data_IF_732701724841
#
_entry.id   IF_732701724841
#
_cell.length_a   1.000
_cell.length_b   1.000
_cell.length_c   1.000
_cell.angle_alpha   90.00
_cell.angle_beta   90.00
_cell.angle_gamma   90.00
#
_symmetry.space_group_name_H-M   'P 1'
#
loop_
_entity.id
_entity.type
_entity.pdbx_description
1 polymer ?
#
# COMPACT_ATOMS: atom_id res chain seq x y z
N UNK A 1 -6.25 25.11 14.56
CA UNK A 1 -4.61 26.07 14.42
C UNK A 1 -3.59 25.26 14.74
N UNK A 2 -2.82 24.54 14.26
CA UNK A 2 -1.45 24.04 14.60
C UNK A 2 -0.76 24.25 15.56
N UNK A 3 -0.57 22.95 16.28
CA UNK A 3 0.13 22.85 17.65
C UNK A 3 0.98 22.19 17.19
N UNK A 4 2.62 22.86 18.07
CA UNK A 4 3.86 22.14 18.11
C UNK A 4 4.11 21.67 19.69
N UNK A 5 4.73 20.36 19.64
CA UNK A 5 5.15 20.21 20.76
C UNK A 5 6.51 19.36 20.79
N UNK A 6 7.20 20.82 21.95
CA UNK A 6 8.53 20.57 22.25
C UNK A 6 9.46 19.10 22.85
N UNK A 7 7.90 18.41 23.60
CA UNK A 7 8.83 17.52 24.44
C UNK A 7 8.19 15.97 23.04
N UNK A 8 7.67 16.45 22.22
CA UNK A 8 7.74 14.75 21.45
C UNK A 8 8.08 15.64 19.81
N UNK A 9 8.49 16.62 19.64
CA UNK A 9 8.47 17.65 18.32
C UNK A 9 7.57 16.98 17.22
N UNK A 10 6.80 16.58 17.46
CA UNK A 10 5.91 16.85 16.46
C UNK A 10 4.63 17.84 16.65
N UNK A 11 3.88 17.85 15.16
CA UNK A 11 3.06 18.97 15.19
C UNK A 11 1.41 18.22 15.12
N UNK A 12 0.54 18.79 15.76
CA UNK A 12 -1.00 18.26 15.80
C UNK A 12 -2.05 19.07 15.84
N UNK A 13 -3.31 18.89 15.18
CA UNK A 13 -4.11 19.79 14.47
C UNK A 13 -4.91 19.29 16.04
N UNK A 14 -5.58 20.09 17.10
CA UNK A 14 -6.61 20.06 17.91
C UNK A 14 -7.95 19.96 17.33
N UNK A 15 -8.89 18.70 17.46
CA UNK A 15 -9.84 18.45 17.58
C UNK A 15 -10.51 18.89 18.94
N UNK A 16 -11.86 19.60 18.87
CA UNK A 16 -12.44 20.02 20.28
C UNK A 16 -13.88 19.12 19.29
N UNK A 17 -13.88 17.44 20.64
CA UNK A 17 -15.42 16.97 20.19
C UNK A 17 -16.42 17.20 21.35
N UNK A 18 -17.54 17.31 21.36
CA UNK A 18 -19.04 17.23 22.14
C UNK A 18 -19.38 15.66 22.38
N UNK A 19 -19.22 15.08 23.41
CA UNK A 19 -19.71 13.87 23.59
C UNK A 19 -21.22 13.96 23.49
N UNK A 20 -22.40 13.71 23.10
CA UNK A 20 -23.71 13.65 23.54
C UNK A 20 -23.70 12.41 24.58
N UNK A 21 -23.90 11.93 25.85
CA UNK A 21 -24.20 10.80 26.49
C UNK A 21 -25.85 10.10 26.22
N UNK A 22 -26.46 11.13 25.56
CA UNK A 22 -27.75 10.71 25.67
C UNK A 22 -28.55 9.88 24.39
N UNK A 23 -27.14 10.17 22.94
CA UNK A 23 -27.40 9.30 22.10
C UNK A 23 -27.05 7.90 22.09
N UNK A 24 -26.14 7.05 23.61
CA UNK A 24 -25.87 5.80 24.06
C UNK A 24 -27.03 4.81 24.07
N UNK A 25 -27.24 4.04 23.27
CA UNK A 25 -27.85 2.93 24.34
C UNK A 25 -27.07 1.68 25.05
N UNK A 26 -27.55 1.64 25.77
CA UNK A 26 -27.06 1.17 27.39
C UNK A 26 -27.81 -0.11 27.53
N UNK A 27 -27.01 -1.09 27.46
CA UNK A 27 -27.47 -2.14 28.49
C UNK A 27 -26.96 -1.86 30.11
N UNK A 28 -27.46 -1.33 30.88
CA UNK A 28 -27.12 -1.18 31.96
C UNK A 28 -27.70 0.08 32.69
N UNK A 29 -27.11 0.36 34.41
CA UNK A 29 -27.49 2.08 34.62
C UNK A 29 -25.97 2.76 33.98
N UNK A 30 -27.60 3.69 33.84
CA UNK A 30 -26.66 5.09 32.91
C UNK A 30 -25.91 5.93 34.10
N UNK A 31 -25.94 5.74 35.67
CA UNK A 31 -25.18 6.21 36.41
C UNK A 31 -23.68 6.07 36.05
N UNK A 32 -23.75 5.02 35.86
CA UNK A 32 -21.94 4.01 35.42
C UNK A 32 -21.66 4.89 34.28
N UNK A 33 -21.85 5.35 33.34
CA UNK A 33 -21.57 6.36 31.95
C UNK A 33 -21.11 7.52 32.62
N UNK A 34 -21.76 8.54 33.62
CA UNK A 34 -21.16 9.59 34.41
C UNK A 34 -20.23 9.61 35.32
N UNK A 35 -19.88 8.43 35.59
CA UNK A 35 -18.16 7.99 36.29
C UNK A 35 -17.54 8.73 35.12
N UNK A 36 -16.75 9.91 35.88
CA UNK A 36 -15.02 10.09 35.02
C UNK A 36 -14.28 9.34 34.76
N UNK A 37 -14.53 8.06 35.40
CA UNK A 37 -13.24 6.96 35.06
C UNK A 37 -13.62 6.29 33.91
N UNK A 38 -15.21 6.22 33.48
CA UNK A 38 -15.63 5.50 32.40
C UNK A 38 -14.43 5.37 31.01
N UNK A 39 -14.18 6.90 30.59
CA UNK A 39 -14.02 7.29 29.58
C UNK A 39 -12.21 6.78 29.52
N UNK A 40 -11.57 6.93 30.96
CA UNK A 40 -10.20 6.14 31.18
C UNK A 40 -9.75 4.77 30.76
N UNK A 41 -11.37 3.91 31.40
CA UNK A 41 -11.28 2.51 31.40
C UNK A 41 -11.20 2.53 29.74
N UNK A 42 -12.34 2.99 29.26
CA UNK A 42 -12.16 2.59 27.90
C UNK A 42 -11.03 2.99 26.95
N UNK A 43 -10.52 4.10 27.54
CA UNK A 43 -9.18 4.09 26.45
C UNK A 43 -7.96 3.21 27.30
N UNK A 44 -7.90 2.44 28.05
CA UNK A 44 -7.08 1.16 28.83
C UNK A 44 -7.83 -0.08 27.63
N UNK A 45 -9.04 -0.27 27.61
CA UNK A 45 -9.32 -1.13 26.67
C UNK A 45 -8.89 -0.94 25.38
N UNK A 46 -8.39 0.02 24.80
CA UNK A 46 -8.08 0.38 23.14
C UNK A 46 -9.34 1.37 22.98
N UNK A 47 -9.56 2.33 23.41
CA UNK A 47 -10.34 3.13 22.58
C UNK A 47 -9.49 4.20 21.84
N UNK A 48 -9.71 4.34 20.68
CA UNK A 48 -9.09 5.06 19.75
C UNK A 48 -10.19 6.08 19.00
N UNK A 49 -9.47 7.43 18.93
CA UNK A 49 -10.06 8.43 17.98
C UNK A 49 -9.68 8.10 16.63
N UNK A 50 -9.85 7.93 15.27
CA UNK A 50 -9.81 8.03 13.91
C UNK A 50 -10.45 8.91 13.53
N UNK A 51 -9.74 9.16 12.27
CA UNK A 51 -10.46 10.19 11.20
C UNK A 51 -10.70 9.53 9.86
N UNK A 52 -11.97 9.01 9.70
CA UNK A 52 -12.51 8.27 8.53
C UNK A 52 -13.37 8.90 7.74
N UNK A 53 -13.23 8.49 5.98
CA UNK A 53 -13.78 9.12 4.92
C UNK A 53 -15.07 9.23 5.26
N UNK A 54 -16.07 9.93 5.38
CA UNK A 54 -17.60 10.00 4.97
C UNK A 54 -17.73 10.52 3.49
N UNK A 55 -16.91 10.51 2.78
CA UNK A 55 -17.56 10.39 1.68
C UNK A 55 -16.33 11.22 0.45
N UNK A 56 -16.02 10.05 -0.17
CA UNK A 56 -14.37 10.35 -0.90
C UNK A 56 -14.82 11.33 -2.21
N UNK A 57 -16.01 11.68 -2.96
CA UNK A 57 -16.21 12.23 -3.44
C UNK A 57 -16.68 13.66 -3.62
N UNK A 58 -16.77 14.07 -1.90
CA UNK A 58 -16.71 15.78 -1.05
C UNK A 58 -16.03 15.61 0.02
N UNK A 59 -14.69 14.63 -0.21
CA UNK A 59 -13.66 14.81 0.79
C UNK A 59 -14.21 14.76 2.49
N UNK A 60 -15.44 14.75 2.82
CA UNK A 60 -15.80 14.99 3.85
C UNK A 60 -15.20 13.66 4.60
N UNK A 61 -14.54 14.47 6.48
CA UNK A 61 -13.91 13.17 7.44
C UNK A 61 -15.53 13.34 8.64
N UNK A 62 -15.47 12.35 9.37
CA UNK A 62 -15.83 12.14 10.63
C UNK A 62 -14.89 11.30 11.82
N UNK A 63 -15.19 12.02 12.75
CA UNK A 63 -14.30 11.47 14.35
C UNK A 63 -14.77 10.03 14.02
N UNK A 64 -13.98 9.07 13.86
CA UNK A 64 -14.36 7.07 14.58
C UNK A 64 -14.32 7.46 16.01
N UNK A 65 -14.87 6.96 16.43
CA UNK A 65 -14.34 6.23 17.98
C UNK A 65 -14.62 5.08 18.09
N UNK A 66 -13.74 4.01 18.48
CA UNK A 66 -13.87 2.58 18.46
C UNK A 66 -12.62 2.06 19.30
N UNK A 67 -12.82 0.80 19.70
CA UNK A 67 -11.97 0.25 20.49
C UNK A 67 -11.51 -0.91 19.49
N UNK A 68 -10.09 -0.44 19.76
CA UNK A 68 -9.09 -1.38 18.93
C UNK A 68 -7.75 -2.54 20.78
N UNK A 69 -8.26 -3.34 20.59
CA UNK A 69 -7.72 -4.43 21.06
C UNK A 69 -6.11 -4.90 21.19
N UNK A 70 -5.84 -4.30 20.07
CA UNK A 70 -4.32 -4.59 19.58
C UNK A 70 -3.73 -3.24 19.75
N UNK A 71 -4.49 -1.74 19.94
CA UNK A 71 -3.71 -0.66 20.14
C UNK A 71 -2.65 -0.68 21.21
N UNK A 72 -1.35 0.11 20.77
CA UNK A 72 -0.35 0.73 22.07
C UNK A 72 -0.78 0.91 23.21
N UNK A 73 -0.68 0.87 24.32
CA UNK A 73 -1.01 1.06 25.24
C UNK A 73 -0.97 2.87 25.65
N UNK A 74 -1.89 3.61 26.29
CA UNK A 74 -2.04 5.08 25.97
C UNK A 74 -3.16 5.08 27.32
N UNK A 75 -2.81 6.33 27.53
CA UNK A 75 -3.96 6.76 28.97
C UNK A 75 -4.76 7.97 28.50
N UNK A 76 -5.57 8.43 29.32
CA UNK A 76 -6.13 9.83 29.11
C UNK A 76 -5.14 10.21 29.44
N UNK A 77 -5.04 11.71 28.83
CA UNK A 77 -4.44 12.96 29.29
C UNK A 77 -5.18 14.11 29.50
N UNK A 78 -4.91 14.68 30.18
CA UNK A 78 -5.43 16.18 30.23
C UNK A 78 -4.91 17.43 29.50
N UNK A 79 -5.66 18.19 28.74
CA UNK A 79 -4.64 19.65 28.20
C UNK A 79 -5.68 20.41 29.00
N UNK A 80 -5.15 21.20 29.94
CA UNK A 80 -6.55 22.46 30.19
C UNK A 80 -7.24 21.93 31.19
N UNK A 81 -9.00 22.36 30.27
CA UNK A 81 -10.00 21.91 30.86
C UNK A 81 -10.78 20.66 30.34
N UNK A 82 -9.43 20.09 29.45
CA UNK A 82 -10.22 19.14 28.10
C UNK A 82 -9.32 18.04 28.44
N UNK A 83 -10.12 16.36 28.39
CA UNK A 83 -9.37 15.11 28.62
C UNK A 83 -9.57 14.89 26.70
N UNK A 84 -7.92 14.34 26.80
CA UNK A 84 -7.37 14.05 25.24
C UNK A 84 -7.68 12.75 24.78
N UNK A 85 -8.21 11.89 24.22
CA UNK A 85 -8.31 11.03 23.69
C UNK A 85 -7.11 10.58 22.76
N UNK A 86 -6.53 9.62 23.01
CA UNK A 86 -5.25 8.99 21.85
C UNK A 86 -5.88 8.77 20.62
N UNK A 87 -5.55 9.08 19.76
CA UNK A 87 -5.42 8.96 18.35
C UNK A 87 -4.77 7.71 17.49
N UNK A 88 -5.73 7.46 16.62
CA UNK A 88 -4.86 6.26 15.74
C UNK A 88 -4.77 6.74 14.27
N UNK A 89 -3.49 6.85 13.41
CA UNK A 89 -3.20 7.55 12.03
C UNK A 89 -4.41 7.20 11.23
N UNK A 90 -4.27 8.21 10.39
CA UNK A 90 -6.24 7.72 9.51
C UNK A 90 -5.66 6.95 8.49
N UNK A 91 -6.56 5.77 7.79
CA UNK A 91 -6.11 5.07 7.06
C UNK A 91 -6.15 5.45 5.97
N UNK A 92 -6.12 6.44 5.46
CA UNK A 92 -6.01 6.98 3.97
C UNK A 92 -5.22 7.61 3.68
N UNK A 93 -4.27 8.20 5.26
CA UNK A 93 -2.81 9.02 4.99
C UNK A 93 -1.90 7.67 5.09
N UNK A 94 -1.82 6.96 5.41
CA UNK A 94 -1.17 5.41 5.42
C UNK A 94 -1.13 5.08 3.80
N UNK A 95 -1.84 4.99 3.27
CA UNK A 95 -2.52 4.69 1.58
C UNK A 95 -1.46 5.58 1.26
N UNK A 96 -2.12 7.09 1.08
CA UNK A 96 -0.75 7.87 0.34
C UNK A 96 0.21 7.77 0.35
N UNK A 97 0.52 7.65 1.65
CA UNK A 97 2.27 8.11 2.27
C UNK A 97 2.75 6.54 1.46
N UNK A 98 1.86 5.31 1.64
CA UNK A 98 2.77 3.54 1.20
C UNK A 98 2.75 4.07 -0.66
N UNK A 99 2.10 4.62 -1.69
CA UNK A 99 1.53 4.70 -2.80
C UNK A 99 3.23 5.58 -3.25
N UNK A 100 3.03 6.62 -2.45
CA UNK A 100 4.42 7.51 -2.66
C UNK A 100 5.05 6.87 -2.10
N UNK A 101 5.72 6.40 -1.49
CA UNK A 101 6.96 5.51 -0.99
C UNK A 101 7.10 4.59 -2.48
N UNK A 102 6.25 4.00 -2.87
CA UNK A 102 6.39 2.64 -3.54
C UNK A 102 6.29 3.58 -4.81
N UNK A 103 6.00 4.60 -5.43
CA UNK A 103 6.33 5.48 -6.65
C UNK A 103 7.61 6.05 -6.48
N UNK A 104 8.56 6.55 -5.64
CA UNK A 104 9.39 6.74 -5.27
C UNK A 104 10.62 5.79 -5.20
N UNK A 105 10.11 4.14 -4.50
CA UNK A 105 11.34 3.05 -5.40
C UNK A 105 11.39 2.55 -6.63
N UNK A 106 9.46 3.02 -7.18
CA UNK A 106 9.64 2.97 -8.59
C UNK A 106 10.65 3.39 -9.45
N UNK A 107 10.93 4.57 -9.49
CA UNK A 107 11.50 5.91 -9.80
C UNK A 107 13.04 5.91 -9.96
N UNK A 108 13.36 5.58 -8.36
CA UNK A 108 14.62 4.87 -7.64
C UNK A 108 15.23 3.94 -8.44
N UNK A 109 14.42 2.78 -9.24
CA UNK A 109 15.07 2.22 -9.98
C UNK A 109 16.28 2.37 -10.99
N UNK A 110 17.65 1.76 -10.73
CA UNK A 110 18.07 2.38 -11.91
C UNK A 110 18.21 1.25 -13.23
N UNK A 111 17.43 2.12 -14.15
CA UNK A 111 17.23 0.87 -15.60
C UNK A 111 18.22 1.35 -15.97
N UNK A 112 19.19 2.15 -16.13
CA UNK A 112 20.22 2.76 -17.06
C UNK A 112 21.59 1.10 -16.35
N UNK A 113 21.54 0.87 -15.20
CA UNK A 113 22.40 -0.31 -14.36
C UNK A 113 21.88 -1.69 -14.74
N UNK A 114 20.45 -1.94 -14.72
CA UNK A 114 19.84 -3.50 -15.40
C UNK A 114 19.93 -3.23 -16.34
N UNK A 115 19.84 -1.88 -17.50
CA UNK A 115 20.27 -2.05 -19.30
C UNK A 115 22.03 -2.45 -19.06
N UNK A 116 22.91 -2.02 -18.59
CA UNK A 116 24.23 -2.08 -18.85
C UNK A 116 24.34 -3.55 -18.38
N UNK A 117 23.93 -4.03 -17.29
CA UNK A 117 24.03 -5.06 -16.73
C UNK A 117 23.36 -6.07 -17.73
N UNK A 118 22.60 -5.99 -17.87
CA UNK A 118 21.84 -6.80 -19.29
C UNK A 118 22.43 -6.31 -20.80
N UNK A 119 22.83 -5.41 -20.81
CA UNK A 119 23.65 -5.69 -22.24
C UNK A 119 25.54 -6.30 -21.47
N UNK A 120 25.75 -6.17 -20.70
CA UNK A 120 26.98 -7.43 -20.12
C UNK A 120 26.76 -8.62 -20.16
N UNK A 121 25.81 -8.99 -19.76
CA UNK A 121 25.28 -10.45 -19.84
C UNK A 121 24.94 -10.55 -21.27
N UNK A 122 24.22 -9.88 -22.17
CA UNK A 122 23.99 -10.28 -23.72
C UNK A 122 24.89 -10.39 -24.08
N UNK A 123 26.37 -9.46 -23.94
CA UNK A 123 28.10 -9.49 -24.75
C UNK A 123 28.31 -10.68 -24.26
N UNK A 124 28.31 -11.10 -22.88
CA UNK A 124 28.36 -12.11 -22.44
C UNK A 124 27.55 -13.56 -22.43
N UNK A 125 26.74 -13.73 -23.17
CA UNK A 125 25.63 -14.85 -23.81
C UNK A 125 25.89 -14.79 -25.15
N UNK A 126 26.96 -14.61 -26.16
CA UNK A 126 27.34 -15.18 -27.22
C UNK A 126 27.48 -17.09 -26.88
N UNK A 127 27.21 -17.28 -25.90
CA UNK A 127 27.69 -18.69 -25.75
C UNK A 127 25.77 -19.13 -24.99
N UNK A 128 24.76 -18.38 -24.96
CA UNK A 128 24.10 -18.86 -23.89
C UNK A 128 22.25 -18.78 -24.85
N UNK A 129 22.66 -19.16 -25.76
CA UNK A 129 21.22 -18.84 -26.93
C UNK A 129 20.68 -20.25 -26.15
N UNK A 130 20.88 -20.81 -25.07
CA UNK A 130 19.82 -22.48 -24.59
C UNK A 130 19.80 -22.87 -23.08
N UNK A 131 20.45 -21.04 -22.19
CA UNK A 131 20.04 -22.07 -20.96
C UNK A 131 18.67 -21.93 -20.44
N UNK A 132 18.81 -23.05 -19.75
CA UNK A 132 17.66 -23.65 -18.58
C UNK A 132 17.45 -22.34 -17.71
N UNK A 133 18.15 -21.97 -17.83
CA UNK A 133 18.44 -20.51 -16.83
C UNK A 133 17.79 -19.54 -16.98
N UNK A 134 17.91 -19.18 -18.26
CA UNK A 134 16.85 -18.14 -18.95
C UNK A 134 15.54 -18.54 -19.17
N UNK A 135 15.30 -19.34 -19.79
CA UNK A 135 13.48 -19.91 -19.83
C UNK A 135 13.26 -20.22 -18.58
N UNK A 136 13.75 -20.48 -17.42
CA UNK A 136 13.04 -20.18 -16.24
C UNK A 136 13.10 -18.93 -15.72
N UNK A 137 13.91 -18.16 -15.88
CA UNK A 137 13.81 -16.66 -15.77
C UNK A 137 12.47 -15.81 -16.25
N UNK A 138 12.47 -16.32 -17.68
CA UNK A 138 11.05 -15.99 -18.41
C UNK A 138 9.93 -16.89 -17.66
N UNK A 139 10.12 -17.65 -17.53
CA UNK A 139 8.56 -18.71 -16.97
C UNK A 139 8.13 -17.48 -15.52
N UNK A 140 9.33 -17.60 -14.88
CA UNK A 140 8.87 -16.79 -13.36
C UNK A 140 8.72 -15.39 -13.81
N UNK A 141 8.75 -14.75 -14.48
CA UNK A 141 8.36 -13.15 -14.96
C UNK A 141 6.99 -13.58 -15.62
N UNK A 142 6.68 -14.38 -16.14
CA UNK A 142 5.61 -14.92 -16.85
C UNK A 142 4.20 -15.01 -15.60
N UNK A 143 5.00 -15.93 -14.66
CA UNK A 143 4.06 -16.01 -13.21
C UNK A 143 3.53 -14.86 -12.57
N UNK A 144 4.79 -14.01 -12.57
CA UNK A 144 4.23 -12.59 -11.46
C UNK A 144 3.48 -11.83 -12.26
N UNK A 145 3.41 -11.66 -13.65
CA UNK A 145 2.59 -10.89 -14.38
C UNK A 145 1.09 -11.27 -14.61
N UNK A 146 0.85 -12.57 -14.12
CA UNK A 146 -0.11 -13.10 -14.21
C UNK A 146 -0.74 -12.68 -13.04
N UNK A 147 -0.18 -13.08 -11.73
CA UNK A 147 -0.25 -12.22 -10.35
C UNK A 147 -0.55 -10.87 -10.07
N UNK A 148 -0.05 -9.93 -10.84
CA UNK A 148 -0.05 -8.72 -10.90
C UNK A 148 -1.33 -8.44 -11.53
N UNK A 149 -1.69 -9.09 -12.52
CA UNK A 149 -3.29 -8.46 -13.48
C UNK A 149 -4.15 -9.63 -12.53
N UNK A 150 -3.80 -10.62 -11.79
CA UNK A 150 -5.67 -10.68 -11.06
C UNK A 150 -5.77 -10.02 -10.01
N UNK A 151 -4.76 -9.66 -9.31
CA UNK A 151 -4.39 -8.36 -7.91
C UNK A 151 -5.06 -7.31 -8.57
N UNK A 152 -5.07 -6.60 -9.69
CA UNK A 152 -5.46 -5.13 -10.42
C UNK A 152 -6.98 -5.71 -10.61
N UNK A 153 -7.12 -6.60 -11.72
CA UNK A 153 -8.49 -7.65 -11.88
C UNK A 153 -9.75 -7.43 -10.55
N UNK A 154 -8.79 -7.78 -8.91
CA UNK A 154 -10.21 -7.46 -7.91
C UNK A 154 -9.79 -6.17 -7.62
N UNK A 155 -8.86 -5.10 -7.95
CA UNK A 155 -9.13 -3.47 -7.23
C UNK A 155 -10.11 -3.01 -7.79
N UNK A 156 -11.15 -2.67 -7.72
CA UNK A 156 -12.20 -1.84 -8.10
C UNK A 156 -11.96 -0.95 -9.44
N UNK A 157 -12.86 -0.85 -10.97
CA UNK A 157 -12.72 -0.35 -11.60
C UNK A 157 -12.11 1.05 -12.13
N UNK A 158 -10.89 1.90 -11.12
CA UNK A 158 -10.79 3.15 -11.55
C UNK A 158 -9.19 2.66 -11.25
N UNK A 159 -8.31 2.03 -11.09
CA UNK A 159 -7.02 2.05 -11.26
C UNK A 159 -6.68 1.58 -12.55
N UNK A 160 -6.46 2.78 -13.35
CA UNK A 160 -6.12 2.93 -15.25
C UNK A 160 -5.67 1.51 -15.75
N UNK A 161 -6.93 2.30 -17.10
CA UNK A 161 -6.81 1.10 -18.12
C UNK A 161 -5.63 1.30 -18.73
N UNK A 162 -4.29 2.19 -18.77
CA UNK A 162 -3.05 2.66 -19.07
C UNK A 162 -2.36 1.30 -18.46
N UNK A 163 -2.78 0.76 -17.66
CA UNK A 163 -1.69 -0.27 -16.65
C UNK A 163 -2.43 -1.48 -17.19
N UNK A 164 -3.16 -2.28 -17.49
CA UNK A 164 -4.29 -2.71 -17.95
C UNK A 164 -3.62 -3.31 -19.16
N UNK A 165 -3.42 -2.10 -20.51
CA UNK A 165 -2.76 -1.83 -21.73
C UNK A 165 -1.18 -2.42 -21.70
N UNK A 166 -0.68 -1.91 -20.15
CA UNK A 166 0.91 -2.18 -20.22
C UNK A 166 1.40 -3.73 -20.06
N UNK A 167 0.36 -4.68 -18.95
CA UNK A 167 0.71 -5.39 -18.34
C UNK A 167 0.27 -6.42 -19.82
N UNK A 168 -0.90 -6.31 -20.74
CA UNK A 168 -1.00 -6.74 -21.90
C UNK A 168 -0.26 -7.05 -22.69
N UNK A 169 0.96 -6.14 -23.29
CA UNK A 169 1.57 -5.78 -24.03
C UNK A 169 2.63 -6.49 -23.52
N UNK A 170 2.99 -6.41 -21.90
CA UNK A 170 4.35 -7.04 -22.02
C UNK A 170 3.85 -8.62 -22.04
N UNK A 171 2.76 -8.96 -21.47
CA UNK A 171 2.36 -10.52 -21.07
C UNK A 171 2.96 -10.76 -23.24
N UNK A 172 2.35 -10.30 -24.33
CA UNK A 172 2.48 -10.29 -25.52
C UNK A 172 3.92 -10.71 -25.84
N UNK A 173 5.14 -9.79 -25.79
CA UNK A 173 6.20 -9.82 -25.84
C UNK A 173 7.03 -10.75 -24.93
N UNK A 174 6.23 -11.08 -23.50
CA UNK A 174 7.28 -12.30 -23.08
C UNK A 174 6.62 -13.81 -23.66
N UNK A 175 5.53 -13.74 -24.18
CA UNK A 175 4.89 -15.35 -25.04
C UNK A 175 6.15 -14.78 -26.66
N UNK A 176 6.27 -14.24 -26.97
CA UNK A 176 7.02 -13.83 -28.41
C UNK A 176 8.10 -14.24 -27.87
N UNK A 177 9.07 -13.85 -27.06
CA UNK A 177 10.55 -14.07 -26.55
C UNK A 177 9.86 -15.69 -25.90
N UNK A 178 9.38 -16.23 -25.34
CA UNK A 178 9.29 -17.38 -24.69
C UNK A 178 9.39 -18.61 -26.37
N UNK A 179 8.60 -17.83 -26.98
CA UNK A 179 7.83 -18.30 -28.12
C UNK A 179 9.84 -18.95 -29.23
N UNK A 180 10.53 -17.26 -29.20
CA UNK A 180 11.41 -17.60 -29.78
C UNK A 180 12.32 -18.45 -29.39
N UNK A 181 12.76 -18.63 -27.89
CA UNK A 181 13.52 -19.27 -26.98
C UNK A 181 12.90 -20.84 -26.68
N UNK A 182 11.86 -21.16 -27.49
CA UNK A 182 11.51 -22.39 -27.30
C UNK A 182 11.34 -23.39 -28.53
N UNK A 183 10.93 -22.82 -29.66
CA UNK A 183 10.86 -23.40 -31.27
C UNK A 183 12.37 -23.06 -31.67
N UNK A 184 13.79 -24.22 -31.71
CA UNK A 184 14.67 -24.11 -32.44
C UNK A 184 14.81 -23.26 -33.44
N UNK A 185 15.44 -22.42 -33.22
CA UNK A 185 16.80 -21.93 -33.78
C UNK A 185 17.00 -21.94 -35.39
N UNK A 186 15.83 -21.25 -35.98
CA UNK A 186 16.06 -21.41 -37.32
C UNK A 186 16.82 -19.99 -38.01
N UNK A 187 16.92 -19.40 -37.18
CA UNK A 187 18.00 -18.35 -37.33
C UNK A 187 19.53 -18.61 -37.31
N UNK A 188 19.73 -20.00 -36.72
CA UNK A 188 21.03 -20.54 -36.97
C UNK A 188 20.98 -21.46 -38.41
N UNK A 189 19.93 -22.17 -38.82
CA UNK A 189 19.77 -22.84 -40.15
C UNK A 189 20.09 -21.74 -41.74
N UNK A 190 19.29 -20.60 -41.08
CA UNK A 190 19.33 -19.73 -42.44
C UNK A 190 20.92 -19.23 -42.57
N UNK A 191 21.69 -18.98 -41.61
CA UNK A 191 22.80 -18.47 -41.82
C UNK A 191 23.87 -19.48 -42.28
N UNK A 192 23.95 -20.42 -42.53
CA UNK A 192 25.20 -21.44 -42.73
C UNK A 192 24.39 -21.96 -44.13
N UNK A 193 23.43 -21.59 -44.91
CA UNK A 193 23.21 -21.59 -46.41
C UNK A 193 23.56 -20.84 -47.09
N UNK A 194 24.11 -19.72 -46.37
CA UNK A 194 24.46 -18.46 -47.42
C UNK A 194 26.10 -18.27 -47.29
N UNK A 195 27.36 -19.27 -47.04
CA UNK A 195 28.17 -19.43 -47.21
C UNK A 195 28.65 -20.90 -48.02
#
# INVERSE_FOLDING_TARGET
QLKFSTKSFEFSIPVLVEIEPGRIELSGDRSELLDSNVLARLVREGLRGQLKSGSLLTGQLFIDLDLYPDAAAAALVSEGDYQVIPTLPAPIDAIFNKVDEFLNRLLALPLDAISEELQTTLKGASAITNSAELQRAIAELAVLLRQIRETVSGVDKGVLPELTATLQEAQTTLKQVGGVVSENSTLYAELNRMV
#
